data_IF_948747476315
#
_entry.id   IF_948747476315
#
_cell.length_a   1.000
_cell.length_b   1.000
_cell.length_c   1.000
_cell.angle_alpha   90.00
_cell.angle_beta   90.00
_cell.angle_gamma   90.00
#
_symmetry.space_group_name_H-M   'P 1'
#
loop_
_entity.id
_entity.type
_entity.pdbx_description
1 polymer ?
#
# COMPACT_ATOMS: atom_id res chain seq x y z
N UNK A 1 10.12 -13.47 -8.11
CA UNK A 1 9.05 -13.53 -9.16
C UNK A 1 8.32 -14.97 -9.01
N UNK A 2 7.36 -15.25 -8.70
CA UNK A 2 6.79 -16.94 -8.54
C UNK A 2 5.40 -16.97 -8.98
N UNK A 3 5.18 -18.31 -9.17
CA UNK A 3 3.61 -18.16 -9.43
C UNK A 3 2.94 -19.41 -8.23
N UNK A 4 2.09 -18.98 -7.60
CA UNK A 4 1.70 -20.25 -6.45
C UNK A 4 -0.18 -20.29 -6.73
N UNK A 5 -1.03 -21.21 -6.37
CA UNK A 5 -1.98 -21.28 -5.79
C UNK A 5 -2.19 -21.27 -4.60
N UNK A 6 -2.23 -20.23 -4.07
CA UNK A 6 -2.19 -20.00 -2.92
C UNK A 6 -3.71 -20.55 -1.82
N UNK A 7 -3.76 -21.09 -1.20
CA UNK A 7 -5.49 -21.37 -0.44
C UNK A 7 -5.52 -20.32 0.55
N UNK A 8 -6.89 -20.21 0.38
CA UNK A 8 -7.72 -18.91 1.10
C UNK A 8 -7.94 -19.73 2.75
N UNK A 9 -7.55 -18.91 3.65
CA UNK A 9 -7.45 -19.04 4.91
C UNK A 9 -9.15 -18.44 5.42
N UNK A 10 -9.18 -17.21 5.56
CA UNK A 10 -10.19 -16.43 5.48
C UNK A 10 -10.63 -15.31 4.81
N UNK A 11 -12.16 -14.68 4.94
CA UNK A 11 -12.06 -13.82 3.68
C UNK A 11 -13.08 -12.87 5.12
N UNK A 12 -12.76 -11.84 5.41
CA UNK A 12 -13.81 -10.87 5.98
C UNK A 12 -13.68 -9.23 5.47
N UNK A 13 -15.23 -8.62 5.87
CA UNK A 13 -15.54 -7.43 5.44
C UNK A 13 -15.28 -6.80 6.63
N UNK A 14 -14.39 -5.88 6.46
CA UNK A 14 -13.91 -5.36 7.59
C UNK A 14 -14.40 -3.53 7.58
N UNK A 15 -14.49 -3.40 6.69
CA UNK A 15 -15.58 -2.29 6.11
C UNK A 15 -16.20 -2.59 5.28
N UNK A 16 -17.18 -1.39 4.57
CA UNK A 16 -18.48 -1.37 3.61
C UNK A 16 -17.49 -1.76 2.22
N UNK A 17 -17.74 -2.65 1.72
CA UNK A 17 -16.84 -3.04 0.78
C UNK A 17 -15.46 -3.20 0.50
N UNK A 18 -15.20 -3.46 1.68
CA UNK A 18 -13.49 -3.92 2.18
C UNK A 18 -13.39 -4.78 2.86
N UNK A 19 -12.65 -5.74 2.31
CA UNK A 19 -12.50 -6.85 2.28
C UNK A 19 -10.76 -7.45 2.91
N UNK A 20 -10.63 -8.14 4.11
CA UNK A 20 -9.31 -9.01 4.52
C UNK A 20 -9.36 -10.52 4.06
N UNK A 21 -8.65 -10.15 3.47
CA UNK A 21 -8.02 -11.97 2.68
C UNK A 21 -6.89 -12.34 2.95
N UNK A 22 -6.88 -13.76 3.85
CA UNK A 22 -6.07 -14.43 4.08
C UNK A 22 -5.36 -15.69 3.43
N UNK A 23 -4.11 -15.30 3.17
CA UNK A 23 -4.09 -16.06 2.02
C UNK A 23 -2.77 -17.11 2.74
N UNK A 24 -2.93 -18.93 2.69
CA UNK A 24 -1.94 -19.40 2.86
C UNK A 24 -0.75 -20.17 1.51
N UNK A 25 0.38 -19.61 1.69
CA UNK A 25 1.53 -20.42 0.78
C UNK A 25 2.74 -20.43 0.73
N UNK A 26 3.89 -21.40 -0.06
CA UNK A 26 5.14 -21.34 0.11
C UNK A 26 5.77 -20.10 -0.30
N UNK A 27 5.00 -18.73 -1.17
CA UNK A 27 5.09 -18.17 -1.72
C UNK A 27 5.28 -16.88 -0.65
N UNK A 28 5.17 -16.68 0.55
CA UNK A 28 5.26 -15.95 1.41
C UNK A 28 6.30 -15.95 1.98
N UNK A 29 7.37 -17.30 1.73
CA UNK A 29 8.29 -17.03 2.33
C UNK A 29 9.51 -16.03 1.40
N UNK A 30 9.10 -15.98 0.45
CA UNK A 30 9.80 -14.52 -0.76
C UNK A 30 9.46 -13.40 -0.50
N UNK A 31 8.51 -13.34 0.21
CA UNK A 31 7.46 -11.54 0.68
C UNK A 31 8.41 -11.53 1.41
N UNK A 32 9.55 -9.94 1.86
CA UNK A 32 10.59 -9.57 2.80
C UNK A 32 10.43 -8.17 2.82
N UNK A 33 9.70 -7.25 1.58
CA UNK A 33 9.74 -5.98 1.46
C UNK A 33 8.44 -5.75 1.77
N UNK A 34 8.15 -4.93 2.48
CA UNK A 34 6.80 -3.57 2.77
C UNK A 34 6.48 -2.91 1.67
N UNK A 35 5.79 -2.69 1.46
CA UNK A 35 4.69 -1.79 0.41
C UNK A 35 4.76 -2.94 -1.33
N UNK A 36 5.54 -4.14 -1.23
CA UNK A 36 5.78 -4.99 -2.74
C UNK A 36 3.75 -5.86 -2.67
N UNK A 37 3.51 -5.73 -3.93
CA UNK A 37 2.41 -6.51 -4.30
C UNK A 37 2.31 -7.77 -4.75
N UNK A 38 0.98 -8.29 -5.07
CA UNK A 38 0.51 -9.74 -5.72
C UNK A 38 0.18 -9.40 -6.76
N UNK A 39 0.11 -9.94 -7.62
CA UNK A 39 -0.78 -9.92 -8.73
C UNK A 39 -1.86 -11.40 -8.94
N UNK A 40 -2.74 -11.09 -8.51
CA UNK A 40 -4.12 -11.67 -8.52
C UNK A 40 -4.55 -12.21 -9.20
N UNK A 41 -4.79 -13.47 -10.31
CA UNK A 41 -6.10 -13.88 -11.48
C UNK A 41 -7.31 -13.88 -10.27
N UNK A 42 -8.42 -13.31 -11.13
CA UNK A 42 -9.36 -12.96 -11.36
C UNK A 42 -9.96 -14.75 -11.64
N UNK A 43 -11.31 -15.56 -10.25
CA UNK A 43 -12.02 -16.69 -11.14
C UNK A 43 -12.69 -16.71 -11.62
N UNK A 44 -12.64 -15.50 -12.59
CA UNK A 44 -13.86 -15.75 -13.83
C UNK A 44 -12.81 -15.60 -15.35
N UNK A 45 -13.52 -16.80 -15.85
CA UNK A 45 -13.26 -16.56 -17.38
C UNK A 45 -12.94 -15.58 -18.33
N UNK A 46 -13.95 -14.57 -18.29
CA UNK A 46 -14.16 -13.44 -18.83
C UNK A 46 -13.16 -11.95 -18.49
N UNK A 47 -12.62 -12.44 -17.09
CA UNK A 47 -11.94 -11.34 -16.98
C UNK A 47 -10.79 -11.55 -16.65
N UNK A 48 -9.71 -11.49 -18.27
CA UNK A 48 -8.69 -11.99 -18.52
C UNK A 48 -7.30 -11.32 -17.28
N UNK A 49 -7.31 -9.94 -17.13
CA UNK A 49 -6.34 -9.61 -16.78
C UNK A 49 -6.34 -9.78 -15.13
N UNK A 50 -5.08 -10.31 -14.01
CA UNK A 50 -5.12 -10.04 -12.87
C UNK A 50 -4.98 -8.65 -12.35
N UNK A 51 -5.25 -8.85 -11.08
CA UNK A 51 -5.43 -7.77 -9.84
C UNK A 51 -4.22 -7.56 -9.24
N UNK A 52 -3.70 -6.28 -9.30
CA UNK A 52 -2.42 -5.82 -8.59
C UNK A 52 -3.29 -5.49 -6.74
N UNK A 53 -2.68 -6.10 -5.88
CA UNK A 53 -3.11 -5.94 -4.85
C UNK A 53 -1.71 -6.13 -3.90
N UNK A 54 -1.99 -4.85 -3.10
CA UNK A 54 -0.81 -4.91 -1.74
C UNK A 54 -0.49 -5.74 -1.11
N UNK A 55 0.66 -5.78 -0.56
CA UNK A 55 0.74 -6.98 1.11
C UNK A 55 0.25 -5.84 1.93
N UNK A 56 -0.53 -6.17 2.86
CA UNK A 56 -1.16 -5.84 4.14
C UNK A 56 -0.33 -6.03 5.26
N UNK A 57 0.09 -7.47 5.56
CA UNK A 57 0.44 -8.38 6.23
C UNK A 57 1.40 -9.22 5.50
N UNK A 58 2.60 -10.10 6.92
CA UNK A 58 3.16 -10.73 6.34
C UNK A 58 3.47 -11.91 7.17
N UNK A 59 3.46 -13.08 7.51
CA UNK A 59 3.49 -14.08 8.58
C UNK A 59 4.55 -15.01 7.97
N UNK A 60 5.90 -15.60 8.01
CA UNK A 60 6.70 -16.16 7.26
C UNK A 60 6.70 -17.53 8.18
N UNK A 61 6.40 -17.71 9.93
CA UNK A 61 5.93 -18.74 9.99
C UNK A 61 5.11 -19.83 10.44
N UNK A 62 3.80 -18.93 9.93
CA UNK A 62 2.39 -19.42 9.73
C UNK A 62 2.53 -19.76 7.97
N UNK A 63 3.03 -19.03 7.47
CA UNK A 63 3.34 -19.31 5.99
C UNK A 63 1.92 -18.40 5.23
N UNK A 64 1.75 -17.29 6.02
CA UNK A 64 0.77 -16.89 5.61
C UNK A 64 0.67 -15.33 5.13
N UNK A 65 0.13 -14.44 4.28
CA UNK A 65 -0.02 -13.24 4.26
C UNK A 65 -1.54 -12.85 4.09
N UNK A 66 -1.52 -10.99 4.42
CA UNK A 66 -2.86 -10.89 4.31
C UNK A 66 -3.07 -9.51 3.25
N UNK A 67 -3.83 -9.71 2.45
CA UNK A 67 -4.08 -8.81 1.58
C UNK A 67 -5.54 -8.01 1.81
N UNK A 68 -5.53 -6.28 1.83
CA UNK A 68 -7.13 -5.84 1.93
C UNK A 68 -7.64 -4.97 0.59
N UNK A 69 -8.44 -5.21 0.19
CA UNK A 69 -8.51 -5.35 -1.34
C UNK A 69 -10.12 -4.34 -0.95
N UNK A 70 -10.47 -3.55 -1.89
CA UNK A 70 -11.87 -2.56 -1.90
C UNK A 70 -12.78 -3.07 -3.32
N UNK A 71 -13.98 -2.83 -3.34
CA UNK A 71 -14.98 -3.70 -4.42
C UNK A 71 -14.67 -2.43 -5.51
N UNK A 72 -14.42 -2.25 -6.47
CA UNK A 72 -13.96 -1.53 -7.27
C UNK A 72 -14.89 -1.57 -8.56
N UNK A 73 -14.68 -2.97 -8.88
CA UNK A 73 -15.32 -3.20 -10.07
C UNK A 73 -15.39 -4.56 -9.98
N UNK A 74 -15.79 -5.40 -11.23
CA UNK A 74 -16.01 -6.78 -11.43
C UNK A 74 -15.47 -7.96 -10.71
N UNK A 75 -13.69 -7.50 -10.96
CA UNK A 75 -12.72 -8.42 -10.80
C UNK A 75 -12.62 -8.13 -9.19
N UNK A 76 -12.56 -7.40 -8.32
CA UNK A 76 -13.01 -7.40 -7.53
C UNK A 76 -14.06 -7.77 -6.61
N UNK A 77 -14.95 -8.01 -6.97
CA UNK A 77 -16.31 -8.20 -6.72
C UNK A 77 -16.25 -9.89 -6.65
N UNK A 78 -15.68 -10.15 -7.70
CA UNK A 78 -15.44 -11.84 -7.67
C UNK A 78 -14.65 -12.28 -6.53
N UNK A 79 -13.94 -11.51 -6.05
CA UNK A 79 -12.84 -11.70 -5.37
C UNK A 79 -13.73 -12.07 -4.12
N UNK A 80 -14.80 -11.01 -3.12
CA UNK A 80 -15.37 -10.85 -2.61
C UNK A 80 -16.68 -12.23 -2.04
N UNK A 81 -16.71 -12.62 -3.27
CA UNK A 81 -17.39 -14.20 -3.36
C UNK A 81 -16.57 -15.47 -3.09
N UNK A 82 -15.24 -15.48 -3.10
CA UNK A 82 -14.45 -16.53 -2.28
C UNK A 82 -15.06 -16.54 -0.91
N UNK A 83 -14.33 -18.19 -0.95
CA UNK A 83 -14.40 -18.79 0.82
C UNK A 83 -13.51 -19.49 1.22
N UNK A 84 -13.44 -19.59 2.35
CA UNK A 84 -12.28 -20.58 2.92
C UNK A 84 -12.44 -21.58 2.36
N UNK A 85 -10.65 -22.24 2.30
CA UNK A 85 -10.35 -23.46 1.59
C UNK A 85 -10.91 -23.41 0.03
N UNK A 86 -11.05 -22.51 -0.75
CA UNK A 86 -10.60 -21.85 -2.22
C UNK A 86 -8.91 -21.80 -2.42
N UNK A 87 -8.87 -21.65 -3.81
CA UNK A 87 -7.42 -21.48 -4.06
C UNK A 87 -7.66 -20.44 -5.16
N UNK A 88 -6.64 -19.70 -5.28
CA UNK A 88 -6.36 -18.30 -6.02
C UNK A 88 -5.47 -18.67 -6.65
N UNK A 89 -4.70 -18.11 -7.92
CA UNK A 89 -3.95 -18.06 -8.34
C UNK A 89 -3.25 -16.85 -8.70
N UNK A 90 -2.02 -16.94 -7.61
CA UNK A 90 -0.81 -15.79 -7.27
C UNK A 90 0.12 -16.05 -7.99
N UNK A 91 0.80 -14.45 -8.46
CA UNK A 91 1.48 -14.01 -8.79
C UNK A 91 2.29 -13.04 -7.87
N UNK A 92 3.73 -13.03 -7.51
CA UNK A 92 4.20 -12.34 -6.54
C UNK A 92 5.61 -12.54 -5.99
N UNK A 93 6.29 -12.54 -5.07
CA UNK A 93 6.15 -10.78 -4.96
C UNK A 93 6.08 -9.90 -6.06
N UNK A 94 5.87 -8.98 -6.27
CA UNK A 94 6.42 -8.12 -7.41
C UNK A 94 6.61 -6.78 -6.94
N UNK A 95 7.19 -5.97 -7.62
CA UNK A 95 7.13 -4.57 -6.97
C UNK A 95 9.07 -4.36 -6.46
N UNK A 96 9.38 -2.88 -6.11
CA UNK A 96 10.21 -2.88 -5.42
C UNK A 96 9.48 -2.02 -4.09
N UNK A 97 9.73 -2.37 -3.31
CA UNK A 97 9.00 -1.96 -1.59
C UNK A 97 9.56 -0.59 -1.15
N UNK A 98 9.15 -0.15 -0.36
CA UNK A 98 10.07 0.62 0.29
C UNK A 98 11.44 0.31 1.10
N UNK A 99 11.99 1.33 0.98
CA UNK A 99 13.83 1.32 1.45
C UNK A 99 13.79 1.82 2.46
N UNK A 100 14.31 0.53 3.38
CA UNK A 100 14.26 0.90 4.79
C UNK A 100 15.68 0.81 5.71
N UNK A 101 16.74 0.99 4.46
CA UNK A 101 18.45 0.71 4.62
C UNK A 101 18.45 1.46 5.68
N UNK A 102 18.38 3.18 5.69
CA UNK A 102 18.84 4.25 6.23
C UNK A 102 17.70 4.33 7.22
N UNK A 103 17.30 3.45 7.77
CA UNK A 103 16.53 3.95 8.95
C UNK A 103 16.86 3.41 10.46
N UNK A 104 16.89 4.13 11.61
CA UNK A 104 17.73 3.58 12.68
C UNK A 104 17.22 3.55 13.70
N UNK A 105 16.94 2.64 14.92
CA UNK A 105 16.56 2.95 16.17
C UNK A 105 16.40 4.69 16.58
N UNK A 106 15.06 4.80 17.14
CA UNK A 106 14.76 6.05 17.90
C UNK A 106 14.62 7.04 16.62
N UNK A 107 14.65 6.44 15.37
CA UNK A 107 14.29 7.49 14.36
C UNK A 107 12.65 7.61 14.00
N UNK A 108 12.41 8.81 13.91
CA UNK A 108 10.85 9.29 13.90
C UNK A 108 10.32 9.09 12.28
N UNK A 109 10.09 8.22 12.02
CA UNK A 109 9.37 7.96 10.24
C UNK A 109 7.88 8.14 10.41
N UNK A 110 7.39 9.54 9.42
CA UNK A 110 5.93 9.48 9.18
C UNK A 110 5.31 8.37 8.13
N UNK A 111 4.41 7.97 8.23
CA UNK A 111 3.40 6.84 7.41
C UNK A 111 2.12 7.46 7.20
N UNK A 112 1.99 7.87 5.77
CA UNK A 112 0.88 8.78 5.08
C UNK A 112 0.34 7.99 4.63
N UNK A 113 -0.72 7.96 4.68
CA UNK A 113 -1.95 7.18 4.02
C UNK A 113 -3.32 7.51 3.88
N UNK A 114 -4.00 6.97 2.64
CA UNK A 114 -4.87 7.53 2.47
C UNK A 114 -6.21 6.31 2.12
N UNK A 115 -7.32 6.32 2.80
CA UNK A 115 -8.27 4.93 2.08
C UNK A 115 -8.11 3.90 1.98
N UNK A 116 -7.90 3.12 0.84
CA UNK A 116 -7.45 2.10 0.26
C UNK A 116 -6.01 1.68 0.48
N UNK A 117 -5.24 2.96 0.64
CA UNK A 117 -3.99 2.85 0.30
C UNK A 117 -3.23 2.53 2.04
N UNK A 118 -3.88 2.57 3.14
CA UNK A 118 -3.52 2.57 3.97
C UNK A 118 -3.02 0.92 4.39
N UNK A 119 -3.31 -0.39 3.80
CA UNK A 119 -2.94 -1.11 3.80
C UNK A 119 -1.33 -1.40 3.78
N UNK A 120 -0.66 -0.83 2.59
CA UNK A 120 0.41 -1.77 2.82
C UNK A 120 1.67 -0.87 3.93
N UNK A 121 1.40 0.13 4.02
CA UNK A 121 2.10 0.54 5.45
C UNK A 121 1.45 -0.29 6.91
N UNK A 122 1.00 -1.06 6.66
CA UNK A 122 1.03 -1.80 7.77
C UNK A 122 2.29 -2.69 8.53
N UNK A 123 2.17 -3.46 7.10
CA UNK A 123 3.44 -4.59 7.23
C UNK A 123 4.86 -3.41 7.64
N UNK A 124 4.96 -1.82 6.48
CA UNK A 124 6.25 -1.28 6.85
C UNK A 124 5.94 -0.77 7.99
N UNK A 125 4.86 -0.29 9.12
CA UNK A 125 5.33 0.19 10.32
C UNK A 125 5.21 -1.26 11.30
N UNK A 126 5.25 -2.57 11.06
CA UNK A 126 5.91 -3.62 11.69
C UNK A 126 7.26 -3.46 11.65
N UNK A 127 7.51 -3.34 10.49
CA UNK A 127 9.32 -3.46 10.28
C UNK A 127 10.16 -2.77 11.06
N UNK A 128 9.36 -1.47 10.74
CA UNK A 128 9.57 -0.48 11.54
C UNK A 128 10.18 -0.21 13.30
N UNK A 129 9.29 -0.78 13.78
CA UNK A 129 8.96 -1.29 15.08
C UNK A 129 10.29 -2.14 15.47
N UNK A 130 10.36 -3.34 14.45
CA UNK A 130 11.37 -4.17 15.06
C UNK A 130 12.69 -3.76 14.83
N UNK A 131 13.05 -2.91 13.99
CA UNK A 131 13.75 -1.90 13.80
C UNK A 131 14.38 -1.21 15.11
N UNK A 132 13.33 -0.65 15.97
CA UNK A 132 13.53 0.06 16.90
C UNK A 132 13.14 1.67 16.61
N UNK A 133 12.67 1.70 15.46
CA UNK A 133 11.70 3.56 15.00
C UNK A 133 10.91 3.52 15.75
N UNK A 134 10.30 4.72 15.26
CA UNK A 134 9.28 5.31 16.13
C UNK A 134 8.21 6.03 14.91
N UNK A 135 7.36 5.07 14.57
CA UNK A 135 6.53 5.32 13.51
C UNK A 135 5.05 5.83 13.72
N UNK A 136 5.16 7.57 13.13
CA UNK A 136 4.07 8.26 13.77
C UNK A 136 2.93 8.23 11.81
N UNK A 137 1.47 7.76 12.58
CA UNK A 137 0.97 7.40 11.36
C UNK A 137 -0.36 9.04 11.15
N UNK A 138 -0.30 9.23 9.67
CA UNK A 138 -1.47 10.30 9.12
C UNK A 138 -2.00 9.48 8.69
N UNK A 139 -3.17 9.26 8.84
CA UNK A 139 -4.28 9.12 8.14
C UNK A 139 -5.43 9.40 7.52
N UNK A 140 -6.39 9.45 6.29
CA UNK A 140 -7.09 9.94 5.88
C UNK A 140 -8.15 8.94 5.44
N UNK A 141 -9.54 9.23 5.83
CA UNK A 141 -10.80 8.65 5.05
C UNK A 141 -12.10 9.38 4.97
N UNK A 142 -12.95 9.11 4.33
CA UNK A 142 -13.90 9.43 4.27
C UNK A 142 -14.86 10.16 5.07
N UNK A 143 -14.85 8.72 5.67
CA UNK A 143 -15.87 8.76 7.07
C UNK A 143 -15.28 7.75 7.89
N UNK A 144 -15.79 7.35 9.11
CA UNK A 144 -15.57 6.69 10.23
C UNK A 144 -15.74 5.46 9.86
N UNK A 145 -17.54 4.94 8.85
CA UNK A 145 -17.45 4.13 8.20
C UNK A 145 -16.61 3.11 7.49
N UNK A 146 -15.54 3.68 6.88
CA UNK A 146 -15.18 3.03 5.85
C UNK A 146 -13.83 3.29 6.86
N UNK A 147 -13.45 3.53 8.06
CA UNK A 147 -12.12 2.94 8.86
C UNK A 147 -12.00 1.58 9.08
N UNK A 148 -10.96 0.85 8.72
CA UNK A 148 -10.43 -0.38 9.27
C UNK A 148 -9.27 -0.09 10.24
N UNK A 149 -8.73 -1.43 11.06
CA UNK A 149 -7.35 -1.95 11.63
C UNK A 149 -6.86 -0.58 12.24
N UNK A 150 -7.87 0.22 13.03
CA UNK A 150 -7.44 1.28 13.81
C UNK A 150 -6.43 0.95 14.76
N UNK A 151 -6.99 -0.16 15.95
CA UNK A 151 -6.51 -0.82 16.79
C UNK A 151 -5.31 -1.18 16.80
N UNK A 152 -5.27 -1.69 15.78
CA UNK A 152 -3.82 -2.69 14.95
C UNK A 152 -2.97 -1.27 15.03
N UNK A 153 -2.94 -0.44 14.05
CA UNK A 153 -1.81 0.78 14.34
C UNK A 153 -2.08 1.26 15.19
N UNK A 154 -2.71 1.29 16.19
CA UNK A 154 -2.78 2.42 17.62
C UNK A 154 -1.43 1.34 18.51
N UNK A 155 -1.59 0.46 18.33
CA UNK A 155 -0.18 -0.76 18.93
C UNK A 155 1.21 -0.36 18.86
N UNK A 156 1.35 -0.05 17.38
CA UNK A 156 2.47 0.11 16.48
C UNK A 156 3.14 1.38 16.93
N UNK A 157 2.35 2.70 17.11
CA UNK A 157 2.39 3.87 17.32
C UNK A 157 1.62 4.81 17.47
N UNK A 158 2.26 6.60 17.26
CA UNK A 158 1.40 7.64 17.18
C UNK A 158 0.47 7.49 15.78
N UNK A 159 -1.05 8.01 16.35
CA UNK A 159 -2.07 8.24 15.19
C UNK A 159 -2.63 9.14 15.10
N UNK A 160 -2.65 9.57 13.98
CA UNK A 160 -3.52 10.83 13.97
C UNK A 160 -4.51 10.57 12.58
N UNK A 161 -5.95 10.52 13.16
CA UNK A 161 -6.62 10.10 11.78
C UNK A 161 -7.12 11.78 11.55
N UNK A 162 -8.13 11.83 10.07
CA UNK A 162 -8.65 12.63 9.58
C UNK A 162 -9.71 11.86 8.71
N UNK A 163 -11.21 12.70 8.70
CA UNK A 163 -12.45 11.97 8.26
C UNK A 163 -12.70 13.08 7.16
N UNK A 164 -13.36 12.86 5.78
CA UNK A 164 -13.58 14.02 5.24
C UNK A 164 -14.71 14.85 5.06
N UNK A 165 -15.58 14.00 6.49
CA UNK A 165 -17.34 14.45 6.59
C UNK A 165 -16.71 14.97 8.44
N UNK A 166 -16.01 14.64 8.77
CA UNK A 166 -15.78 14.85 10.21
C UNK A 166 -16.09 13.87 10.89
N UNK A 167 -16.63 12.69 10.80
CA UNK A 167 -17.43 11.57 12.14
C UNK A 167 -16.36 11.09 13.11
N UNK A 168 -14.92 11.12 12.50
CA UNK A 168 -13.91 10.50 13.43
C UNK A 168 -12.94 11.14 13.25
N UNK A 169 -12.27 12.07 14.63
CA UNK A 169 -10.58 12.40 14.27
C UNK A 169 -11.20 14.12 14.06
N UNK A 170 -9.71 14.56 13.02
CA UNK A 170 -9.81 15.77 12.83
C UNK A 170 -10.85 15.44 11.02
N UNK A 171 -11.92 16.84 11.33
CA UNK A 171 -12.53 16.95 10.09
C UNK A 171 -11.68 17.75 8.66
N UNK A 172 -11.55 16.82 8.23
CA UNK A 172 -10.75 17.36 6.30
C UNK A 172 -10.01 16.06 6.40
N UNK A 173 -9.41 16.30 5.03
CA UNK A 173 -8.01 15.41 4.59
C UNK A 173 -6.71 15.12 4.98
N UNK A 174 -5.80 14.67 4.74
CA UNK A 174 -4.36 14.10 5.70
C UNK A 174 -3.32 15.37 5.03
N UNK A 175 -3.75 16.00 3.91
CA UNK A 175 -2.73 17.53 3.81
C UNK A 175 -2.86 18.23 5.05
N UNK A 176 -4.35 18.60 5.51
CA UNK A 176 -4.36 19.55 6.65
C UNK A 176 -4.49 19.22 7.95
N UNK A 177 -4.27 17.77 8.17
CA UNK A 177 -3.65 16.99 9.36
C UNK A 177 -2.10 16.95 9.65
N UNK A 178 -1.64 16.82 8.31
CA UNK A 178 -0.04 17.29 8.52
C UNK A 178 0.36 18.82 8.83
N UNK A 179 -0.65 19.74 8.41
CA UNK A 179 -0.63 20.89 8.63
C UNK A 179 -0.39 21.50 10.18
N UNK A 180 -1.44 20.52 10.71
CA UNK A 180 -1.85 20.87 12.49
C UNK A 180 -0.86 19.87 12.92
N UNK A 181 -0.48 18.57 12.91
CA UNK A 181 0.31 17.44 13.70
C UNK A 181 1.51 17.05 13.40
N UNK A 182 1.98 17.21 11.62
CA UNK A 182 3.78 17.25 11.53
C UNK A 182 4.04 18.72 11.88
N UNK A 183 4.82 18.17 13.50
CA UNK A 183 5.19 19.11 14.17
C UNK A 183 6.97 19.12 14.51
N UNK A 184 7.72 18.28 13.66
CA UNK A 184 9.20 17.81 13.50
C UNK A 184 9.62 17.32 12.29
N UNK A 185 10.84 17.07 11.83
CA UNK A 185 11.28 16.87 10.31
C UNK A 185 11.77 15.39 11.02
N UNK A 186 10.71 14.69 10.42
CA UNK A 186 11.30 12.96 10.07
C UNK A 186 12.57 12.76 9.81
N UNK A 187 12.83 11.51 10.35
CA UNK A 187 13.51 10.72 9.72
C UNK A 187 13.57 10.18 7.78
N UNK A 188 12.24 10.07 8.02
CA UNK A 188 11.70 9.12 6.55
C UNK A 188 10.23 9.92 6.50
N UNK A 189 9.67 9.76 5.47
CA UNK A 189 8.37 9.50 4.82
C UNK A 189 7.93 8.98 3.96
N UNK A 190 7.34 7.87 4.37
CA UNK A 190 6.92 6.92 3.40
C UNK A 190 5.14 6.85 3.48
N UNK A 191 4.39 6.88 2.01
CA UNK A 191 3.21 7.65 1.65
C UNK A 191 2.63 6.58 0.86
N UNK A 192 1.36 5.97 1.15
CA UNK A 192 0.41 5.08 0.35
C UNK A 192 -0.99 5.90 -0.12
N UNK A 193 -1.42 5.99 -1.27
CA UNK A 193 -3.19 6.75 -1.18
C UNK A 193 -3.45 7.36 -2.65
N UNK A 194 -4.41 8.00 -2.85
CA UNK A 194 -5.21 8.19 -4.13
C UNK A 194 -3.91 9.40 -4.50
N UNK A 195 -4.33 9.61 -5.87
CA UNK A 195 -3.22 10.54 -6.32
C UNK A 195 -3.49 12.34 -5.91
N UNK A 196 -4.51 12.44 -5.18
CA UNK A 196 -4.38 13.80 -5.29
C UNK A 196 -3.66 14.42 -3.24
N UNK A 197 -4.08 12.93 -2.64
CA UNK A 197 -3.10 12.63 -1.51
C UNK A 197 -1.88 12.68 -1.77
N UNK A 198 -1.17 11.92 -2.84
CA UNK A 198 0.13 11.71 -2.88
C UNK A 198 1.27 12.93 -3.86
N UNK A 199 -0.08 13.58 -4.17
CA UNK A 199 0.38 15.23 -4.90
C UNK A 199 0.77 16.28 -3.75
N UNK A 200 -0.03 16.07 -2.94
CA UNK A 200 0.22 17.11 -1.45
C UNK A 200 1.34 16.72 -0.55
N UNK A 201 1.61 15.03 -0.41
CA UNK A 201 2.68 14.65 0.46
C UNK A 201 4.30 14.94 -0.79
N UNK A 202 3.96 14.90 -2.06
CA UNK A 202 5.17 15.30 -3.08
C UNK A 202 5.75 16.52 -2.75
N UNK A 203 4.60 17.51 -3.11
CA UNK A 203 5.16 18.72 -3.37
C UNK A 203 5.57 18.91 -1.76
N UNK A 204 5.25 18.57 -0.44
CA UNK A 204 6.04 19.05 1.16
C UNK A 204 6.78 18.37 1.01
N UNK A 205 7.05 16.85 0.56
CA UNK A 205 8.64 16.09 0.75
C UNK A 205 9.19 15.86 -0.66
N UNK A 206 9.12 16.53 -1.33
CA UNK A 206 9.97 16.43 -2.60
C UNK A 206 11.45 16.41 -2.40
N UNK A 207 11.68 17.82 -1.47
CA UNK A 207 13.40 17.79 -1.14
C UNK A 207 13.53 17.08 0.03
N UNK A 208 13.11 16.25 0.93
CA UNK A 208 13.32 15.26 2.09
C UNK A 208 14.08 14.18 1.34
N UNK A 209 15.26 13.97 1.91
CA UNK A 209 16.39 13.27 1.56
C UNK A 209 16.16 11.93 1.93
N UNK A 210 14.92 11.45 2.47
CA UNK A 210 14.09 10.18 2.60
C UNK A 210 12.88 10.13 2.24
N UNK A 211 12.10 10.84 1.32
CA UNK A 211 10.90 10.41 1.35
C UNK A 211 10.26 9.91 0.14
N UNK A 212 9.52 8.51 0.14
CA UNK A 212 9.39 7.35 -0.87
C UNK A 212 7.55 7.64 -0.68
N UNK A 213 7.14 7.07 -2.03
CA UNK A 213 4.95 7.13 -2.12
C UNK A 213 5.60 6.21 -2.61
N UNK A 214 4.03 5.43 -2.63
CA UNK A 214 3.87 4.20 -3.36
C UNK A 214 2.53 4.46 -4.39
N UNK A 215 2.85 4.21 -6.06
CA UNK A 215 1.81 4.72 -6.84
C UNK A 215 1.31 3.41 -7.65
N UNK A 216 0.26 3.99 -7.53
CA UNK A 216 -0.71 3.09 -8.35
C UNK A 216 -1.07 2.85 -10.07
N UNK A 217 -0.88 1.85 -10.55
CA UNK A 217 -1.29 2.09 -11.86
C UNK A 217 -2.21 0.78 -12.40
N UNK A 218 -2.77 0.99 -13.44
CA UNK A 218 -3.46 -0.01 -14.22
C UNK A 218 -2.02 -0.90 -14.51
N UNK A 219 -2.55 -2.14 -14.41
CA UNK A 219 -1.22 -3.44 -14.92
C UNK A 219 -2.53 -4.29 -15.50
N UNK A 220 -1.46 -4.71 -16.90
CA UNK A 220 -1.93 -6.21 -17.60
C UNK A 220 -0.61 -7.67 -16.94
N UNK A 221 0.17 -7.04 -17.06
CA UNK A 221 1.03 -8.37 -17.21
C UNK A 221 1.67 -8.01 -15.88
N UNK A 222 2.06 -6.87 -15.13
CA UNK A 222 2.82 -6.93 -13.49
C UNK A 222 4.52 -7.13 -13.57
N UNK A 223 4.72 -7.40 -14.93
CA UNK A 223 6.06 -7.94 -14.58
C UNK A 223 7.13 -6.67 -15.71
N UNK A 224 7.01 -5.87 -15.85
CA UNK A 224 7.96 -5.19 -16.40
C UNK A 224 7.58 -5.14 -18.40
N UNK A 225 6.84 -6.03 -18.66
CA UNK A 225 7.12 -6.83 -20.29
C UNK A 225 6.28 -5.78 -20.53
N UNK A 226 4.86 -5.41 -20.67
CA UNK A 226 3.96 -4.79 -21.50
C UNK A 226 3.55 -2.95 -21.82
N UNK A 227 4.52 -2.61 -20.97
CA UNK A 227 4.31 -0.89 -20.62
C UNK A 227 3.22 -0.62 -20.22
N UNK A 228 2.37 -1.38 -19.89
CA UNK A 228 0.83 -1.01 -19.64
C UNK A 228 0.65 0.22 -18.29
N UNK A 229 1.46 0.10 -17.22
CA UNK A 229 1.76 0.57 -15.96
C UNK A 229 2.51 1.72 -15.97
N UNK A 230 2.87 2.90 -16.80
CA UNK A 230 4.47 3.50 -17.39
C UNK A 230 3.44 4.82 -16.69
N UNK A 231 4.52 5.45 -15.47
CA UNK A 231 4.99 6.60 -15.03
C UNK A 231 5.62 7.82 -15.76
N UNK A 232 5.29 8.67 -16.08
CA UNK A 232 6.36 9.97 -16.70
C UNK A 232 7.34 10.34 -15.32
N UNK A 233 8.98 10.20 -15.71
CA UNK A 233 9.76 10.75 -14.89
C UNK A 233 9.46 12.33 -15.33
N UNK A 234 9.81 13.11 -13.71
CA UNK A 234 9.51 14.34 -13.06
C UNK A 234 10.48 15.35 -13.96
N UNK A 235 10.62 16.40 -14.55
CA UNK A 235 11.60 17.14 -15.47
C UNK A 235 11.89 16.66 -16.75
N UNK A 236 11.39 15.87 -17.10
CA UNK A 236 11.76 15.00 -18.51
C UNK A 236 10.99 15.92 -19.56
N UNK A 237 11.49 17.07 -20.44
CA UNK A 237 10.78 18.41 -20.97
C UNK A 237 10.44 17.38 -22.37
N UNK A 238 11.45 16.22 -22.59
CA UNK A 238 11.14 15.33 -23.81
C UNK A 238 9.76 14.39 -24.02
N UNK A 239 9.62 14.33 -22.85
CA UNK A 239 8.06 13.09 -22.24
C UNK A 239 8.91 12.08 -22.76
N UNK A 240 9.59 11.61 -22.75
CA UNK A 240 10.19 9.98 -23.73
C UNK A 240 10.26 9.64 -22.29
N UNK A 241 11.16 9.81 -21.16
CA UNK A 241 11.39 9.16 -19.92
C UNK A 241 10.13 8.53 -18.95
N UNK A 242 10.09 7.27 -18.94
CA UNK A 242 8.86 6.47 -17.95
C UNK A 242 9.86 5.34 -17.68
N UNK A 243 8.91 5.49 -16.67
CA UNK A 243 9.28 4.14 -15.36
C UNK A 243 8.01 3.66 -15.10
N UNK A 244 8.46 2.28 -15.06
CA UNK A 244 7.68 0.68 -14.93
C UNK A 244 6.68 0.78 -13.47
N UNK A 245 5.89 1.08 -13.05
CA UNK A 245 5.51 1.08 -11.54
C UNK A 245 5.31 -0.52 -11.56
N UNK A 246 5.21 -1.40 -12.01
CA UNK A 246 4.90 -2.71 -11.61
C UNK A 246 6.05 -3.42 -11.39
N UNK A 247 7.67 -3.19 -12.25
CA UNK A 247 8.81 -3.31 -12.43
C UNK A 247 9.97 -2.18 -11.40
N UNK A 248 10.15 -1.43 -11.37
CA UNK A 248 11.05 -0.25 -11.11
C UNK A 248 10.00 0.59 -9.83
N UNK A 249 8.90 0.73 -9.65
CA UNK A 249 8.01 0.64 -8.39
C UNK A 249 7.43 -0.30 -7.76
N UNK A 250 6.43 -0.65 -7.30
CA UNK A 250 5.58 0.67 -6.98
C UNK A 250 5.51 2.11 -6.50
N UNK A 251 7.01 1.59 -5.54
CA UNK A 251 7.59 3.07 -4.73
C UNK A 251 8.82 3.55 -5.38
N UNK A 252 8.50 5.02 -5.19
CA UNK A 252 9.70 6.13 -5.80
C UNK A 252 10.11 7.12 -4.83
N UNK A 253 11.02 7.69 -4.84
CA UNK A 253 11.42 8.82 -4.32
C UNK A 253 10.45 9.77 -4.81
N UNK A 254 10.38 11.02 -3.39
CA UNK A 254 9.31 12.09 -4.07
C UNK A 254 9.66 12.70 -4.75
N UNK A 255 9.12 12.98 -6.02
CA UNK A 255 9.53 14.46 -6.84
C UNK A 255 9.85 13.44 -8.32
N UNK A 256 10.01 12.08 -7.89
CA UNK A 256 10.82 11.27 -9.28
C UNK A 256 9.88 10.92 -10.40
N UNK A 257 8.46 10.54 -10.05
CA UNK A 257 7.83 11.06 -11.33
C UNK A 257 6.65 11.74 -11.19
N UNK A 258 5.58 12.16 -12.51
CA UNK A 258 4.69 12.68 -12.01
C UNK A 258 3.48 11.91 -11.63
N UNK A 259 2.68 12.79 -10.96
CA UNK A 259 1.21 12.29 -10.10
C UNK A 259 0.13 12.57 -10.50
#
# INVERSE_FOLDING_TARGET
>A
MKQEMMTILAQEEVAPRIFKLTLQGKLVGEMQTPGQFLHIKVPRADLLLRRPISINAIDQATETCQIIYRIEGDGTKAFSELTPGMQLDVLGPLGNGFDLSKIKSNDVVYLIGGGIGVPPLYELSRQLKEIGAIPVHFFGFASQSVMYDKELFEALGVCHWATDDGSFGMKGHVGMLLDQEATEIPAAVFACGNKGMLRTVDERYRNHPNAQLSHEARMACGMGACYGCVCHVTGDETGTKSVKVCDEGPVFPAGKVVI
#
